data_IF_646104009573
#
_entry.id   IF_646104009573
#
_cell.length_a   1.000
_cell.length_b   1.000
_cell.length_c   1.000
_cell.angle_alpha   90.00
_cell.angle_beta   90.00
_cell.angle_gamma   90.00
#
_symmetry.space_group_name_H-M   'P 1'
#
loop_
_entity.id
_entity.type
_entity.pdbx_description
1 polymer ?
#
# COMPACT_ATOMS: atom_id res chain seq x y z
N UNK A 1 -10.15 -15.75 8.88
CA UNK A 1 -10.15 -14.99 7.93
C UNK A 1 -10.75 -15.31 6.83
N UNK A 2 -10.21 -15.78 5.97
CA UNK A 2 -10.39 -16.63 4.96
C UNK A 2 -10.89 -17.55 4.86
N UNK A 3 -11.12 -18.43 5.56
CA UNK A 3 -11.75 -19.59 5.89
C UNK A 3 -13.53 -19.00 7.12
N UNK A 4 -13.57 -17.32 7.00
CA UNK A 4 -14.49 -17.08 8.34
C UNK A 4 -14.92 -18.02 9.25
N UNK A 5 -13.71 -18.43 9.80
CA UNK A 5 -13.44 -18.92 11.16
C UNK A 5 -13.32 -18.44 12.34
N UNK A 6 -13.37 -16.89 12.64
CA UNK A 6 -13.63 -15.74 13.54
C UNK A 6 -15.05 -14.98 13.51
N UNK A 7 -15.63 -15.49 14.31
CA UNK A 7 -17.27 -14.33 14.46
C UNK A 7 -16.43 -12.84 14.13
N UNK A 8 -17.68 -12.52 13.51
CA UNK A 8 -18.03 -11.41 13.36
C UNK A 8 -18.26 -10.80 14.86
N UNK A 9 -17.87 -9.70 15.35
CA UNK A 9 -17.87 -9.06 16.56
C UNK A 9 -19.06 -8.13 15.97
N UNK A 10 -20.43 -7.83 16.97
CA UNK A 10 -21.34 -7.21 16.41
C UNK A 10 -20.57 -5.51 17.31
N UNK A 11 -19.90 -4.84 16.40
CA UNK A 11 -19.50 -3.48 16.87
C UNK A 11 -20.38 -2.75 16.28
N UNK A 12 -20.87 -2.10 16.91
CA UNK A 12 -22.28 -0.79 16.77
C UNK A 12 -21.22 0.30 16.00
N UNK A 13 -20.98 0.63 14.93
CA UNK A 13 -20.60 1.49 14.47
C UNK A 13 -21.44 2.91 13.79
N UNK A 14 -22.34 3.18 13.74
CA UNK A 14 -23.70 3.69 13.22
C UNK A 14 -22.97 5.64 13.88
N UNK A 15 -22.77 5.63 15.13
CA UNK A 15 -21.69 6.95 15.50
C UNK A 15 -20.72 7.43 14.75
N UNK A 16 -20.16 6.38 14.04
CA UNK A 16 -18.21 6.63 13.55
C UNK A 16 -18.56 6.19 11.78
N UNK A 17 -19.84 6.50 11.75
CA UNK A 17 -20.08 6.64 9.94
C UNK A 17 -19.09 7.40 9.65
N UNK A 18 -18.67 7.67 8.46
CA UNK A 18 -17.82 8.39 7.71
C UNK A 18 -17.39 8.74 6.58
N UNK A 19 -17.23 9.60 5.66
CA UNK A 19 -16.65 9.20 3.53
C UNK A 19 -15.19 9.16 4.03
N UNK A 20 -14.72 8.32 3.14
CA UNK A 20 -13.24 8.61 2.78
C UNK A 20 -13.17 8.21 0.98
N UNK A 21 -12.92 9.32 0.60
CA UNK A 21 -12.97 9.32 -0.90
C UNK A 21 -14.34 9.65 -1.54
N UNK A 22 -15.30 9.77 -1.22
CA UNK A 22 -16.71 9.52 -2.13
C UNK A 22 -17.07 8.00 -1.74
N UNK A 23 -16.70 7.50 -0.46
CA UNK A 23 -17.67 6.34 -0.44
C UNK A 23 -17.56 6.08 1.10
N UNK A 24 -18.38 6.02 1.48
CA UNK A 24 -19.17 5.57 3.02
C UNK A 24 -18.44 4.32 3.86
N UNK A 25 -17.74 5.01 4.86
CA UNK A 25 -17.63 3.27 5.88
C UNK A 25 -18.07 3.51 6.89
N UNK A 26 -18.23 2.47 7.23
CA UNK A 26 -18.74 1.87 9.12
C UNK A 26 -18.18 2.82 9.55
N UNK A 27 -16.81 3.01 10.24
CA UNK A 27 -16.22 4.13 10.40
C UNK A 27 -14.60 4.45 10.20
N UNK A 28 -13.98 5.12 11.03
CA UNK A 28 -12.48 5.59 9.99
C UNK A 28 -11.12 4.58 10.51
N UNK A 29 -11.68 3.75 11.20
CA UNK A 29 -10.81 2.98 11.50
C UNK A 29 -10.04 1.66 10.18
N UNK A 30 -8.97 1.88 9.77
CA UNK A 30 -8.15 1.05 8.64
C UNK A 30 -7.66 -0.26 8.84
N UNK A 31 -7.38 -1.10 8.15
CA UNK A 31 -6.63 -2.54 8.30
C UNK A 31 -5.86 -1.88 7.48
N UNK A 32 -4.20 -1.70 8.32
CA UNK A 32 -2.95 -1.02 6.98
C UNK A 32 -2.50 -2.09 6.04
N UNK A 33 -2.10 -1.65 5.23
CA UNK A 33 -1.12 -2.58 4.28
C UNK A 33 0.26 -3.14 4.82
N UNK A 34 0.55 -4.48 4.42
CA UNK A 34 1.67 -5.25 4.91
C UNK A 34 0.61 -6.14 5.98
N UNK A 35 -0.43 -6.52 6.09
CA UNK A 35 -1.28 -7.65 6.40
C UNK A 35 -1.88 -8.68 5.71
N UNK A 36 -2.91 -7.99 4.30
CA UNK A 36 -3.09 -8.44 3.40
C UNK A 36 -2.61 -8.08 2.49
N UNK A 37 -1.46 -8.90 1.49
CA UNK A 37 -0.24 -8.21 1.05
C UNK A 37 -1.05 -8.93 -0.33
N UNK A 38 -1.68 -9.73 -0.55
CA UNK A 38 -2.03 -10.19 -2.07
C UNK A 38 -4.09 -10.22 -2.33
N UNK A 39 -4.79 -9.58 -0.97
CA UNK A 39 -6.27 -8.99 -1.24
C UNK A 39 -7.05 -10.20 -1.37
N UNK A 40 -6.96 -11.06 0.00
CA UNK A 40 -7.30 -12.42 0.31
C UNK A 40 -8.11 -12.12 1.05
N UNK A 41 -8.05 -11.03 2.08
CA UNK A 41 -9.17 -11.08 3.36
C UNK A 41 -10.39 -9.84 3.05
N UNK A 42 -10.02 -8.82 2.20
CA UNK A 42 -10.74 -7.76 1.96
C UNK A 42 -12.17 -7.74 2.79
N UNK A 43 -13.18 -8.25 2.10
CA UNK A 43 -14.31 -8.66 2.77
C UNK A 43 -14.42 -9.21 4.16
N UNK A 44 -13.66 -10.20 4.16
CA UNK A 44 -13.88 -10.90 5.84
C UNK A 44 -13.08 -9.81 6.98
N UNK A 45 -12.03 -8.68 6.73
CA UNK A 45 -11.27 -7.50 7.33
C UNK A 45 -12.66 -7.08 7.36
N UNK A 46 -13.74 -6.75 6.52
CA UNK A 46 -14.58 -5.64 6.49
C UNK A 46 -15.75 -6.22 7.74
N UNK A 47 -16.17 -7.43 7.26
CA UNK A 47 -17.21 -8.12 7.96
C UNK A 47 -16.30 -8.15 9.58
N UNK A 48 -15.11 -7.96 10.12
CA UNK A 48 -14.34 -8.02 11.45
C UNK A 48 -14.69 -6.92 11.90
N UNK A 49 -14.92 -5.63 11.47
CA UNK A 49 -15.28 -4.06 12.06
C UNK A 49 -14.54 -3.17 11.47
N UNK A 50 -13.69 -3.59 10.50
CA UNK A 50 -12.88 -2.44 9.85
C UNK A 50 -13.54 -2.14 8.99
N UNK A 51 -13.76 -0.45 8.87
CA UNK A 51 -14.16 0.51 8.03
C UNK A 51 -13.63 0.54 6.78
N UNK A 52 -11.93 -0.02 6.52
CA UNK A 52 -11.66 -0.03 5.27
C UNK A 52 -10.16 -1.12 5.26
N UNK A 53 -9.74 -1.55 4.11
CA UNK A 53 -8.58 -2.21 4.03
C UNK A 53 -7.57 -1.59 2.74
N UNK A 54 -6.42 -1.55 3.58
CA UNK A 54 -5.17 -0.99 2.48
C UNK A 54 -4.34 -2.57 1.72
N UNK A 55 -4.88 -2.62 0.78
CA UNK A 55 -4.08 -4.32 -0.03
C UNK A 55 -2.89 -3.71 -0.11
N UNK A 56 -1.79 -4.92 0.26
CA UNK A 56 -0.55 -4.88 -0.51
C UNK A 56 0.85 -4.42 1.09
N UNK A 57 1.69 -3.87 0.40
CA UNK A 57 2.36 -3.60 -0.93
C UNK A 57 1.94 -4.78 -1.94
N UNK A 58 1.86 -4.15 -3.05
CA UNK A 58 1.53 -5.32 -4.21
C UNK A 58 2.60 -4.56 -4.93
N UNK A 59 3.57 -5.65 -5.92
CA UNK A 59 4.62 -5.12 -6.82
C UNK A 59 3.98 -5.91 -7.98
N UNK A 60 4.85 -5.03 -9.61
CA UNK A 60 4.66 -5.53 -10.91
C UNK A 60 4.94 -7.24 -10.76
N UNK A 61 6.42 -7.64 -10.23
CA UNK A 61 6.63 -8.97 -10.58
C UNK A 61 6.36 -9.74 -9.49
N UNK A 62 5.57 -9.43 -8.47
CA UNK A 62 5.63 -9.86 -7.16
C UNK A 62 7.04 -10.15 -6.29
N UNK A 63 7.23 -11.26 -5.38
CA UNK A 63 8.77 -11.38 -4.54
C UNK A 63 8.11 -12.63 -3.63
N UNK A 64 9.45 -13.46 -3.50
CA UNK A 64 9.23 -14.32 -2.26
C UNK A 64 9.74 -13.57 -0.93
N UNK A 65 10.47 -11.95 -1.32
CA UNK A 65 11.25 -11.66 -0.05
C UNK A 65 11.86 -11.68 0.78
N UNK A 66 12.58 -11.25 1.64
CA UNK A 66 13.92 -11.43 2.22
C UNK A 66 13.50 -13.36 3.13
N UNK A 67 15.08 -13.58 3.10
CA UNK A 67 14.79 -14.72 3.90
C UNK A 67 14.69 -14.95 5.24
N UNK A 68 14.01 -16.29 5.98
CA UNK A 68 13.63 -16.12 6.98
C UNK A 68 14.41 -16.57 8.21
N UNK A 69 14.12 -15.91 9.57
CA UNK A 69 13.09 -15.33 9.92
C UNK A 69 13.31 -14.02 9.45
N UNK A 70 11.92 -13.40 9.62
CA UNK A 70 11.99 -12.02 8.90
C UNK A 70 10.78 -11.17 9.08
N UNK A 71 10.16 -11.73 10.53
CA UNK A 71 8.99 -11.10 11.31
C UNK A 71 9.10 -11.53 13.02
N UNK A 72 9.33 -10.48 13.79
CA UNK A 72 9.89 -10.73 15.42
C UNK A 72 8.78 -9.76 16.11
N UNK A 73 8.07 -10.45 17.30
CA UNK A 73 7.56 -9.90 18.01
C UNK A 73 8.07 -9.37 19.41
N UNK A 74 7.81 -8.26 19.80
CA UNK A 74 8.39 -7.42 20.73
C UNK A 74 7.37 -7.19 22.37
N UNK A 75 6.98 -8.91 22.50
CA UNK A 75 5.76 -8.91 23.62
C UNK A 75 5.76 -7.40 24.72
N UNK A 76 6.84 -7.13 25.35
CA UNK A 76 6.78 -6.28 26.45
C UNK A 76 7.33 -5.31 25.97
N UNK A 77 7.08 -4.56 24.71
CA UNK A 77 6.62 -3.43 24.25
C UNK A 77 5.62 -2.76 23.34
N UNK A 78 4.99 -4.37 23.04
CA UNK A 78 3.78 -4.16 21.75
C UNK A 78 4.52 -3.97 20.92
N UNK A 79 5.76 -4.45 20.22
CA UNK A 79 6.31 -3.93 19.15
C UNK A 79 6.59 -4.96 17.85
N UNK A 80 6.22 -4.66 17.24
CA UNK A 80 6.91 -5.71 15.81
C UNK A 80 7.96 -5.06 15.05
N UNK A 81 9.15 -6.44 14.71
CA UNK A 81 10.31 -5.74 13.63
C UNK A 81 9.96 -6.73 12.67
N UNK A 82 10.31 -6.30 11.11
CA UNK A 82 10.04 -6.82 10.18
C UNK A 82 10.51 -6.69 8.90
N UNK A 83 11.44 -7.60 8.53
CA UNK A 83 12.18 -7.55 7.24
C UNK A 83 12.11 -8.32 6.29
N UNK A 84 10.41 -8.05 5.77
CA UNK A 84 9.57 -9.02 5.04
C UNK A 84 10.63 -8.97 3.45
N UNK A 85 10.92 -7.70 3.04
CA UNK A 85 11.23 -7.61 1.63
C UNK A 85 10.28 -7.41 0.83
N UNK A 86 9.03 -7.14 0.63
CA UNK A 86 7.71 -6.70 -0.54
C UNK A 86 7.35 -7.83 -1.11
N UNK A 87 7.60 -9.20 -0.32
CA UNK A 87 7.02 -10.60 -0.60
C UNK A 87 5.46 -10.33 -0.59
N UNK A 88 4.68 -11.18 -2.01
CA UNK A 88 3.54 -11.14 -2.14
C UNK A 88 3.41 -11.76 -3.98
N UNK A 89 2.22 -11.91 -4.22
CA UNK A 89 2.29 -12.27 -5.93
C UNK A 89 2.22 -11.06 -6.74
N UNK A 90 2.79 -11.44 -7.84
CA UNK A 90 2.66 -10.37 -9.57
C UNK A 90 1.17 -9.58 -9.17
N UNK A 91 1.27 -8.30 -9.44
CA UNK A 91 0.22 -7.35 -9.50
C UNK A 91 -0.83 -7.78 -10.46
N UNK A 92 -0.50 -8.75 -11.24
CA UNK A 92 -1.84 -9.47 -12.47
C UNK A 92 -2.70 -10.16 -11.54
N UNK A 93 -1.81 -11.51 -10.75
CA UNK A 93 -2.84 -11.95 -9.50
C UNK A 93 -3.61 -11.42 -8.96
N UNK A 94 -2.72 -10.41 -8.54
CA UNK A 94 -3.86 -9.61 -7.15
C UNK A 94 -4.96 -8.83 -7.89
N UNK A 95 -4.65 -8.81 -8.99
CA UNK A 95 -5.68 -7.92 -10.09
C UNK A 95 -7.07 -8.83 -10.18
N UNK A 96 -6.85 -10.10 -10.87
CA UNK A 96 -7.77 -11.31 -10.70
C UNK A 96 -8.36 -11.16 -9.35
N UNK A 97 -7.67 -10.89 -8.33
CA UNK A 97 -8.36 -11.71 -7.14
C UNK A 97 -8.98 -10.15 -6.72
N UNK A 98 -8.82 -9.22 -7.14
CA UNK A 98 -9.58 -7.78 -6.33
C UNK A 98 -10.24 -7.86 -7.56
N UNK A 99 -10.37 -8.39 -8.57
CA UNK A 99 -12.09 -8.12 -9.19
C UNK A 99 -13.09 -8.83 -8.29
N UNK A 100 -12.94 -9.95 -7.48
CA UNK A 100 -13.59 -10.65 -6.98
C UNK A 100 -14.39 -10.29 -5.29
N UNK A 101 -13.03 -9.12 -5.29
CA UNK A 101 -13.86 -8.22 -4.19
C UNK A 101 -15.53 -7.99 -4.22
N UNK A 102 -16.02 -7.92 -3.07
CA UNK A 102 -17.76 -7.82 -2.75
C UNK A 102 -18.05 -6.27 -2.81
N UNK A 103 -16.82 -5.90 -1.67
CA UNK A 103 -16.78 -4.42 -1.26
C UNK A 103 -15.56 -3.48 -1.71
N UNK A 104 -16.03 -2.43 -2.07
CA UNK A 104 -15.15 -1.47 -2.68
C UNK A 104 -14.66 -0.74 -1.58
N UNK A 105 -15.13 -0.71 0.00
CA UNK A 105 -13.84 -0.25 0.71
C UNK A 105 -12.34 -0.58 1.20
N UNK A 106 -11.68 -0.60 0.09
CA UNK A 106 -10.26 -0.93 0.21
C UNK A 106 -9.34 -0.17 -0.11
N UNK A 107 -7.86 0.55 -0.03
CA UNK A 107 -6.75 0.69 -0.80
C UNK A 107 -6.01 -0.35 -1.46
N UNK A 108 -5.06 0.27 -2.77
CA UNK A 108 -4.29 -0.82 -2.87
C UNK A 108 -3.04 0.34 -3.22
N UNK A 109 -1.89 -0.34 -2.44
CA UNK A 109 -0.43 0.00 -2.10
C UNK A 109 0.34 -0.82 -2.55
N UNK A 110 0.44 0.51 -3.68
CA UNK A 110 1.67 -0.29 -4.57
C UNK A 110 3.29 0.33 -4.33
N UNK A 111 4.34 -0.82 -4.39
CA UNK A 111 5.58 -0.64 -4.55
C UNK A 111 6.47 -0.78 -5.29
N UNK A 112 7.82 -0.28 -5.73
CA UNK A 112 8.66 -1.09 -6.15
C UNK A 112 9.27 -1.92 -5.86
N UNK A 113 8.75 -3.50 -6.70
CA UNK A 113 9.56 -4.72 -6.98
C UNK A 113 10.93 -4.69 -5.77
N UNK A 114 10.64 -5.74 -5.15
CA UNK A 114 12.19 -6.09 -4.44
C UNK A 114 13.64 -6.82 -5.18
N UNK A 115 13.89 -6.07 -6.15
CA UNK A 115 15.16 -6.48 -7.01
C UNK A 115 16.62 -5.81 -6.61
N UNK A 116 17.31 -5.83 -6.62
CA UNK A 116 18.77 -5.02 -7.16
C UNK A 116 18.57 -4.73 -9.36
N UNK A 117 18.17 -5.57 -9.77
CA UNK A 117 18.06 -5.26 -11.27
C UNK A 117 17.16 -4.23 -12.02
N UNK A 118 15.88 -3.83 -10.74
CA UNK A 118 15.57 -2.75 -10.78
C UNK A 118 15.42 -1.45 -9.99
N UNK A 119 16.08 -0.59 -11.17
CA UNK A 119 16.35 0.84 -10.45
C UNK A 119 16.20 1.75 -12.17
N UNK A 120 16.67 3.34 -11.66
CA UNK A 120 16.41 4.12 -12.11
C UNK A 120 15.01 4.00 -13.31
N UNK A 121 14.88 4.34 -14.40
CA UNK A 121 13.67 3.78 -15.06
C UNK A 121 13.17 2.70 -15.28
N UNK A 122 13.82 1.66 -15.24
CA UNK A 122 13.30 0.52 -14.40
C UNK A 122 12.02 0.57 -13.65
N UNK A 123 12.61 1.22 -12.46
CA UNK A 123 11.93 1.32 -11.26
C UNK A 123 10.70 2.22 -11.60
N UNK A 124 11.07 3.23 -12.27
CA UNK A 124 9.40 4.01 -12.59
C UNK A 124 8.67 3.40 -13.16
N UNK A 125 9.11 1.91 -14.39
CA UNK A 125 8.29 1.25 -15.11
C UNK A 125 7.32 0.69 -14.23
N UNK A 126 8.31 -0.07 -13.45
CA UNK A 126 7.74 -1.29 -12.06
C UNK A 126 6.22 -0.55 -11.51
N UNK A 127 6.90 0.35 -11.04
CA UNK A 127 5.19 1.38 -10.57
C UNK A 127 4.30 2.01 -11.25
N UNK A 128 4.85 1.80 -12.72
CA UNK A 128 3.90 2.42 -13.54
C UNK A 128 3.02 1.23 -14.35
N UNK A 129 3.65 0.18 -14.22
CA UNK A 129 2.85 -1.37 -14.81
C UNK A 129 2.30 -1.32 -13.65
N UNK A 130 2.15 -1.90 -12.31
CA UNK A 130 1.77 -1.81 -10.90
C UNK A 130 0.36 -1.42 -10.87
N UNK A 131 0.47 0.29 -11.20
CA UNK A 131 -0.41 1.26 -11.59
C UNK A 131 -1.62 0.76 -12.44
N UNK A 132 -0.93 0.64 -13.48
CA UNK A 132 -2.00 0.60 -14.89
C UNK A 132 -2.87 -0.72 -14.43
N UNK A 133 -2.61 -1.49 -13.96
CA UNK A 133 -3.28 -3.12 -13.38
C UNK A 133 -3.55 -2.58 -12.36
N UNK A 134 -3.90 -1.94 -11.17
CA UNK A 134 -4.21 -1.71 -10.27
C UNK A 134 -4.75 -0.64 -10.05
N UNK A 135 -4.65 0.59 -10.81
CA UNK A 135 -5.80 1.85 -10.93
C UNK A 135 -7.06 1.88 -10.70
N UNK A 136 -7.79 0.63 -11.22
CA UNK A 136 -9.33 0.56 -11.53
C UNK A 136 -9.83 -0.49 -9.83
N UNK A 137 -9.16 -0.33 -8.81
CA UNK A 137 -9.71 -1.36 -8.58
C UNK A 137 -9.55 -0.63 -6.46
N UNK A 138 -10.57 -0.70 -5.67
CA UNK A 138 -10.93 -0.05 -4.33
C UNK A 138 -11.04 1.47 -4.78
N UNK A 139 -10.89 2.19 -3.59
CA UNK A 139 -11.58 3.40 -3.88
C UNK A 139 -9.94 4.73 -4.02
N UNK A 140 -9.09 4.15 -3.31
CA UNK A 140 -7.62 4.80 -3.70
C UNK A 140 -6.36 3.98 -4.00
N UNK A 141 -5.26 4.84 -4.53
CA UNK A 141 -4.16 4.22 -4.86
C UNK A 141 -2.98 4.32 -3.82
N UNK A 142 -2.43 3.74 -2.86
CA UNK A 142 -0.94 4.48 -2.61
C UNK A 142 0.77 4.25 -3.41
N UNK A 143 1.02 4.87 -3.30
CA UNK A 143 2.29 5.22 -3.73
C UNK A 143 3.52 5.05 -2.70
N UNK A 144 3.85 3.76 -2.42
CA UNK A 144 4.68 3.31 -0.89
C UNK A 144 6.21 3.65 -1.53
N UNK A 145 6.72 4.68 -1.08
CA UNK A 145 8.19 5.17 -1.22
C UNK A 145 8.76 4.97 0.01
N UNK A 146 8.50 4.76 1.62
CA UNK A 146 8.82 4.54 2.51
C UNK A 146 9.58 2.62 3.20
N UNK A 147 9.76 2.17 1.88
CA UNK A 147 10.29 0.56 1.59
C UNK A 147 11.83 0.55 2.06
N UNK A 148 12.63 0.65 3.54
CA UNK A 148 13.81 0.68 3.76
C UNK A 148 14.92 -0.40 3.60
N UNK A 149 14.10 -1.01 2.88
CA UNK A 149 15.16 -2.37 2.12
C UNK A 149 15.46 -2.25 0.70
N UNK A 150 15.35 -1.70 0.29
CA UNK A 150 16.12 -1.03 -1.01
C UNK A 150 18.00 -0.13 -0.65
N UNK A 151 18.68 -1.44 -1.05
CA UNK A 151 19.90 -0.70 -0.43
C UNK A 151 20.86 0.52 -1.63
N UNK A 152 20.21 0.74 -2.45
CA UNK A 152 20.19 1.20 -3.54
C UNK A 152 20.35 2.73 -3.80
N UNK A 153 21.63 3.50 -3.81
CA UNK A 153 21.60 4.51 -4.09
C UNK A 153 20.73 5.80 -4.85
N UNK A 154 19.88 5.20 -4.85
CA UNK A 154 18.55 6.42 -5.34
C UNK A 154 17.20 5.86 -4.20
N UNK A 155 16.73 6.34 -3.30
CA UNK A 155 15.25 6.36 -3.19
C UNK A 155 14.47 7.04 -3.95
N UNK A 156 12.50 6.79 -4.13
CA UNK A 156 12.07 7.63 -4.89
C UNK A 156 11.68 8.73 -3.24
N UNK A 157 12.45 8.32 -2.71
CA UNK A 157 12.55 9.95 -1.59
C UNK A 157 13.29 10.87 -1.45
N UNK A 158 14.10 11.10 -2.80
CA UNK A 158 14.48 12.31 -3.09
C UNK A 158 13.39 12.74 -4.06
N UNK A 159 13.56 14.20 -3.89
CA UNK A 159 12.53 14.75 -4.89
C UNK A 159 12.56 14.83 -6.28
N UNK A 160 13.87 15.10 -6.71
CA UNK A 160 13.76 15.23 -8.17
C UNK A 160 13.18 13.36 -8.81
N UNK A 161 13.41 12.45 -8.16
CA UNK A 161 13.04 11.53 -8.61
C UNK A 161 11.66 10.99 -8.38
N UNK A 162 11.33 11.56 -7.04
CA UNK A 162 9.65 11.52 -7.03
C UNK A 162 9.14 12.02 -8.26
N UNK A 163 9.35 13.29 -8.28
CA UNK A 163 8.81 14.11 -9.36
C UNK A 163 8.58 13.74 -10.56
N UNK A 164 9.70 12.58 -10.68
CA UNK A 164 10.09 11.87 -12.42
C UNK A 164 8.89 10.58 -12.44
N UNK A 165 8.79 10.10 -10.99
CA UNK A 165 7.88 9.27 -10.22
C UNK A 165 6.35 9.19 -10.95
N UNK A 166 6.00 10.69 -10.07
CA UNK A 166 4.73 10.95 -9.95
C UNK A 166 4.40 11.73 -11.31
N UNK A 167 4.77 12.32 -12.01
CA UNK A 167 4.40 12.92 -13.87
C UNK A 167 4.15 11.16 -14.50
N UNK A 168 5.28 10.31 -14.58
CA UNK A 168 4.59 9.42 -15.15
C UNK A 168 3.36 8.54 -14.39
N UNK A 169 3.11 8.27 -12.97
CA UNK A 169 1.98 8.08 -12.82
C UNK A 169 0.56 8.59 -13.52
N UNK A 170 1.23 10.04 -13.34
CA UNK A 170 -0.10 11.14 -13.99
C UNK A 170 -0.57 10.48 -15.20
N UNK A 171 0.85 10.63 -16.54
CA UNK A 171 0.76 10.04 -17.55
C UNK A 171 0.25 9.00 -17.61
N UNK A 172 0.49 7.73 -16.75
CA UNK A 172 -0.41 6.73 -17.20
C UNK A 172 -1.99 6.99 -16.34
N UNK A 173 -3.01 7.77 -16.49
CA UNK A 173 -4.15 8.10 -16.48
C UNK A 173 -4.76 8.20 -14.83
N UNK A 174 -4.66 9.27 -14.11
CA UNK A 174 -5.69 9.24 -12.65
C UNK A 174 -6.64 9.16 -13.03
N UNK A 175 -7.48 7.62 -12.49
CA UNK A 175 -8.69 8.04 -12.22
C UNK A 175 -9.03 7.84 -10.99
N UNK A 176 -8.25 7.64 -9.38
CA UNK A 176 -8.95 8.25 -8.42
C UNK A 176 -7.96 8.76 -7.82
N UNK A 177 -7.89 9.08 -6.05
CA UNK A 177 -7.17 9.90 -5.16
C UNK A 177 -6.21 9.08 -5.35
N UNK A 178 -5.02 9.38 -5.37
CA UNK A 178 -3.78 8.71 -5.03
C UNK A 178 -2.96 9.17 -3.92
N UNK A 179 -2.47 8.46 -3.06
CA UNK A 179 -1.48 8.98 -1.67
C UNK A 179 -0.41 8.29 -1.93
N UNK A 180 0.75 9.28 -0.87
CA UNK A 180 1.85 8.94 -1.09
C UNK A 180 2.12 8.54 0.32
N UNK A 181 3.03 6.95 0.38
CA UNK A 181 3.26 6.76 1.90
C UNK A 181 4.70 7.18 2.36
N UNK A 182 5.05 7.97 3.16
CA UNK A 182 6.44 8.00 3.54
C UNK A 182 7.07 7.53 4.46
N UNK A 183 8.49 7.34 4.78
CA UNK A 183 9.12 6.99 5.63
C UNK A 183 9.28 7.87 7.23
N UNK A 184 8.60 7.64 8.45
CA UNK A 184 8.88 8.99 9.71
C UNK A 184 10.09 9.40 9.50
N UNK A 185 11.28 8.78 9.43
CA UNK A 185 12.61 9.43 8.90
C UNK A 185 12.18 10.82 7.85
N UNK A 186 12.01 10.95 7.06
CA UNK A 186 11.24 11.89 5.97
C UNK A 186 11.07 12.87 6.91
N UNK A 187 9.56 12.24 7.43
CA UNK A 187 8.48 12.98 8.34
C UNK A 187 9.27 13.83 9.27
N UNK A 188 10.41 13.57 9.68
CA UNK A 188 11.27 14.49 10.85
C UNK A 188 12.09 15.46 10.62
N UNK A 189 12.78 15.80 9.27
CA UNK A 189 13.27 16.16 8.32
C UNK A 189 12.66 17.56 7.47
N UNK A 190 12.40 18.27 8.46
CA UNK A 190 11.65 19.49 7.83
C UNK A 190 11.71 19.86 6.84
N UNK A 191 12.70 20.58 5.87
CA UNK A 191 13.06 20.94 4.97
C UNK A 191 12.91 19.40 3.31
N UNK A 192 13.00 18.33 3.76
CA UNK A 192 12.75 17.93 2.84
C UNK A 192 11.55 16.87 2.60
N UNK A 193 10.98 17.09 3.89
CA UNK A 193 9.41 17.03 4.08
C UNK A 193 8.53 17.73 3.19
N UNK A 194 8.95 19.20 3.51
CA UNK A 194 8.30 20.63 2.98
C UNK A 194 8.09 20.46 1.51
N UNK A 195 9.59 19.90 0.96
CA UNK A 195 9.71 19.62 -0.67
C UNK A 195 9.36 18.17 -1.41
N UNK A 196 8.71 17.42 -0.73
CA UNK A 196 8.32 15.50 -0.70
C UNK A 196 6.61 16.44 -1.01
N UNK A 197 5.98 17.15 0.16
CA UNK A 197 4.47 17.53 0.45
C UNK A 197 4.44 18.64 -0.79
N UNK A 198 5.22 19.78 -1.38
CA UNK A 198 5.14 20.55 -2.04
C UNK A 198 5.32 19.83 -3.82
N UNK A 199 5.86 18.92 -3.94
CA UNK A 199 6.00 17.80 -5.24
C UNK A 199 4.89 16.84 -5.31
N UNK A 200 4.26 16.71 -4.11
CA UNK A 200 2.73 15.71 -4.12
C UNK A 200 1.66 16.54 -4.40
N UNK A 201 1.49 17.78 -4.11
CA UNK A 201 0.19 19.06 -3.98
C UNK A 201 0.40 19.18 -5.71
N UNK A 202 1.25 19.32 -6.13
CA UNK A 202 1.54 20.53 -7.57
C UNK A 202 1.24 19.54 -8.64
#
# INVERSE_FOLDING_TARGET
MKHKLLAPDEFKTEESKTELFGVEINNPLGLAAGFDKNGELIDSALEYGFGYVEVGSVTYEGGKGNEKPRLFRLHKEKGLLNRMGLNGDPAEIVAERLKTAKSKAFGVNIAKTHSPDILGDKAIADFVNSYKLLKSFGIYTVINISCPNTREGRTFEDPASLRELLSAISEAGRVKPILLKLSPVIARADNKLTEVVSIAEG
#
